data_IF_862737968766
#
_entry.id   IF_862737968766
#
_cell.length_a   1.000
_cell.length_b   1.000
_cell.length_c   1.000
_cell.angle_alpha   90.00
_cell.angle_beta   90.00
_cell.angle_gamma   90.00
#
_symmetry.space_group_name_H-M   'P 1'
#
loop_
_entity.id
_entity.type
_entity.pdbx_description
1 polymer ?
#
# COMPACT_ATOMS: atom_id res chain seq x y z
N UNK A 1 -5.36 -7.45 18.81
CA UNK A 1 -5.99 -7.52 20.76
C UNK A 1 -5.86 -8.79 20.47
N UNK A 2 -5.06 -9.15 21.50
CA UNK A 2 -5.13 -10.22 22.26
C UNK A 2 -5.68 -10.29 23.68
N UNK A 3 -6.64 -11.01 23.65
CA UNK A 3 -7.26 -11.49 24.80
C UNK A 3 -7.14 -12.66 25.60
N UNK A 4 -6.68 -12.84 26.73
CA UNK A 4 -6.89 -13.89 27.42
C UNK A 4 -7.71 -14.89 27.82
N UNK A 5 -7.96 -16.14 27.83
CA UNK A 5 -9.12 -16.82 28.58
C UNK A 5 -10.00 -16.28 29.39
N UNK A 6 -9.13 -15.54 30.75
CA UNK A 6 -8.99 -14.46 31.48
C UNK A 6 -10.20 -13.38 31.54
N UNK A 7 -9.92 -12.87 30.26
CA UNK A 7 -10.80 -11.52 29.74
C UNK A 7 -9.57 -10.60 29.97
N UNK A 8 -8.47 -10.78 30.09
CA UNK A 8 -7.25 -9.63 30.17
C UNK A 8 -6.84 -9.59 29.02
N UNK A 9 -7.33 -8.08 28.60
CA UNK A 9 -6.61 -7.23 27.10
C UNK A 9 -5.34 -6.94 27.22
N UNK A 10 -4.42 -7.35 26.23
CA UNK A 10 -3.14 -6.71 25.62
C UNK A 10 -3.53 -6.66 24.25
N UNK A 11 -3.63 -4.57 24.50
CA UNK A 11 -3.30 -3.89 23.53
C UNK A 11 -2.23 -3.78 22.60
N UNK A 12 -1.94 -4.52 22.09
CA UNK A 12 -0.30 -4.25 21.14
C UNK A 12 -0.62 -3.37 20.15
N UNK A 13 0.42 -2.52 20.10
CA UNK A 13 0.31 -1.57 18.98
C UNK A 13 1.04 -2.18 17.66
N UNK A 14 -0.06 -2.59 16.87
CA UNK A 14 -0.19 -3.46 16.15
C UNK A 14 0.24 -2.71 14.05
N UNK A 15 1.33 -2.94 13.67
CA UNK A 15 1.74 -2.47 12.15
C UNK A 15 0.00 -2.36 11.21
N UNK A 16 0.27 -1.61 10.59
CA UNK A 16 -0.74 -1.81 9.68
C UNK A 16 -0.69 -2.55 8.42
N UNK A 17 -1.83 -3.18 8.48
CA UNK A 17 -1.52 -4.69 7.50
C UNK A 17 -0.86 -3.87 6.15
N UNK A 18 -1.60 -2.86 5.59
CA UNK A 18 -0.61 -2.93 4.21
C UNK A 18 0.52 -2.28 4.38
N UNK A 19 1.27 -2.01 5.08
CA UNK A 19 2.74 -1.48 5.36
C UNK A 19 3.29 -2.94 5.92
N UNK A 20 2.99 -3.78 6.94
CA UNK A 20 3.11 -5.04 6.68
C UNK A 20 3.81 -5.82 5.62
N UNK A 21 2.72 -5.85 4.43
CA UNK A 21 2.67 -6.58 2.95
C UNK A 21 3.75 -5.29 2.18
N UNK A 22 3.65 -4.11 2.67
CA UNK A 22 5.16 -3.23 1.68
C UNK A 22 6.09 -3.82 2.07
N UNK A 23 6.60 -4.05 3.35
CA UNK A 23 8.00 -4.15 4.68
C UNK A 23 7.76 -5.76 3.40
N UNK A 24 7.17 -6.57 3.62
CA UNK A 24 7.10 -8.13 2.56
C UNK A 24 7.75 -8.10 1.49
N UNK A 25 7.49 -7.24 0.66
CA UNK A 25 7.75 -7.00 -0.59
C UNK A 25 9.55 -6.35 -0.38
N UNK A 26 9.33 -5.48 0.41
CA UNK A 26 10.98 -4.91 0.28
C UNK A 26 11.94 -5.90 0.94
N UNK A 27 11.64 -6.28 1.77
CA UNK A 27 12.62 -7.79 2.40
C UNK A 27 12.50 -9.07 1.25
N UNK A 28 11.62 -9.25 0.57
CA UNK A 28 11.79 -10.45 -0.80
C UNK A 28 12.75 -9.91 -2.08
N UNK A 29 12.59 -8.48 -2.02
CA UNK A 29 13.54 -7.97 -2.99
C UNK A 29 15.10 -7.93 -2.36
N UNK A 30 15.24 -8.44 -1.27
CA UNK A 30 16.85 -7.34 -0.37
C UNK A 30 17.19 -8.75 -1.46
N UNK A 31 18.98 -8.40 -1.66
CA UNK A 31 19.54 -9.25 -2.11
C UNK A 31 20.29 -10.33 -1.06
N UNK A 32 20.38 -10.22 -0.34
CA UNK A 32 20.67 -10.89 0.71
C UNK A 32 19.93 -12.04 1.60
N UNK A 33 18.41 -12.40 1.07
CA UNK A 33 17.53 -12.69 1.58
C UNK A 33 17.57 -14.43 1.21
N UNK A 34 17.77 -14.70 2.11
CA UNK A 34 17.26 -16.65 1.71
C UNK A 34 16.12 -16.61 0.33
N UNK A 35 16.40 -17.57 -0.65
CA UNK A 35 15.83 -17.78 -1.54
C UNK A 35 14.15 -18.87 -1.03
N UNK A 36 14.19 -19.54 -0.31
CA UNK A 36 13.25 -19.91 0.09
C UNK A 36 12.11 -19.06 1.70
N UNK A 37 12.80 -18.09 1.86
CA UNK A 37 11.98 -16.88 2.43
C UNK A 37 11.60 -15.88 1.87
N UNK A 38 11.92 -15.38 0.40
CA UNK A 38 11.82 -14.74 -0.58
C UNK A 38 10.53 -15.09 -0.72
N UNK A 39 9.98 -16.32 -1.54
CA UNK A 39 8.84 -16.69 -2.07
C UNK A 39 8.09 -16.92 -1.06
N UNK A 40 8.32 -17.17 0.53
CA UNK A 40 7.01 -16.84 1.67
C UNK A 40 6.93 -15.52 1.59
N UNK A 41 7.80 -14.32 1.88
CA UNK A 41 7.24 -13.35 1.76
C UNK A 41 6.81 -12.61 0.97
N UNK A 42 6.88 -12.79 -0.58
CA UNK A 42 5.83 -12.14 -1.55
C UNK A 42 4.47 -12.96 -1.75
N UNK A 43 4.45 -14.22 -1.22
CA UNK A 43 2.77 -14.47 -0.66
C UNK A 43 2.36 -14.35 0.34
N UNK A 44 2.99 -13.79 1.34
CA UNK A 44 2.14 -13.14 2.55
C UNK A 44 1.90 -12.04 2.17
N UNK A 45 2.93 -10.67 1.60
CA UNK A 45 2.36 -9.90 0.83
C UNK A 45 1.29 -9.54 0.17
N UNK A 46 1.24 -10.55 -0.42
CA UNK A 46 0.33 -10.67 -1.99
C UNK A 46 -1.32 -11.22 -1.10
N UNK A 47 -0.87 -12.41 -0.25
CA UNK A 47 -2.18 -12.61 0.66
C UNK A 47 -2.73 -11.46 1.54
N UNK A 48 -1.96 -10.99 1.99
CA UNK A 48 -2.20 -9.84 3.30
C UNK A 48 -2.93 -8.70 2.16
N UNK A 49 -2.65 -8.05 0.80
CA UNK A 49 -3.49 -6.97 0.13
C UNK A 49 -4.65 -7.88 -0.42
N UNK A 50 -5.31 -9.35 -0.69
CA UNK A 50 -5.82 -9.62 -0.95
C UNK A 50 -7.26 -9.65 0.16
N UNK A 51 -6.53 -10.03 0.95
CA UNK A 51 -7.26 -9.94 2.38
C UNK A 51 -8.14 -8.72 2.62
N UNK A 52 -7.63 -7.36 2.67
CA UNK A 52 -7.76 -6.46 2.85
C UNK A 52 -8.44 -5.75 1.51
N UNK A 53 -8.61 -6.05 0.44
CA UNK A 53 -9.48 -5.80 -0.53
C UNK A 53 -10.69 -6.63 -0.54
N UNK A 54 -10.63 -7.76 -0.32
CA UNK A 54 -11.66 -9.00 -0.41
C UNK A 54 -12.62 -8.71 0.37
N UNK A 55 -12.34 -8.92 2.03
CA UNK A 55 -12.56 -9.01 3.70
C UNK A 55 -12.73 -7.65 4.45
N UNK A 56 -11.35 -7.11 4.35
CA UNK A 56 -11.36 -6.17 5.61
C UNK A 56 -10.50 -4.49 5.10
N UNK A 57 -11.90 -4.33 4.60
CA UNK A 57 -12.08 -2.88 3.72
C UNK A 57 -11.61 -1.47 4.94
N UNK A 58 -11.97 -1.94 6.15
CA UNK A 58 -11.65 -1.14 7.34
C UNK A 58 -9.62 -0.64 6.85
N UNK A 59 -9.12 -1.26 6.78
CA UNK A 59 -7.73 -1.54 6.56
C UNK A 59 -7.56 -0.60 4.80
N UNK A 60 -8.39 -0.55 4.12
CA UNK A 60 -8.30 -0.12 2.64
C UNK A 60 -7.70 1.19 3.06
N UNK A 61 -6.78 2.01 2.65
CA UNK A 61 -6.67 3.21 2.12
C UNK A 61 -7.23 3.80 1.44
N UNK A 62 -7.81 4.87 1.96
CA UNK A 62 -8.58 6.15 0.44
C UNK A 62 -7.23 5.94 -0.61
N UNK A 63 -8.23 5.53 -1.33
CA UNK A 63 -7.20 6.11 -2.91
C UNK A 63 -6.83 7.90 -2.60
N UNK A 64 -5.57 8.25 -2.87
CA UNK A 64 -4.98 9.48 -3.15
C UNK A 64 -6.09 10.10 -4.25
N UNK A 65 -6.34 11.55 -4.06
CA UNK A 65 -7.49 11.77 -4.90
C UNK A 65 -6.50 12.06 -5.94
N UNK A 66 -7.14 11.61 -7.09
CA UNK A 66 -6.09 11.35 -8.61
C UNK A 66 -5.48 13.31 -8.38
N UNK A 67 -4.40 13.73 -8.38
CA UNK A 67 -4.08 15.05 -8.58
C UNK A 67 -4.45 15.17 -9.76
N UNK A 68 -5.40 16.65 -9.85
CA UNK A 68 -5.95 16.51 -10.86
C UNK A 68 -5.37 17.11 -12.21
N UNK A 69 -5.38 16.28 -13.49
CA UNK A 69 -4.92 16.13 -14.63
C UNK A 69 -5.79 17.85 -15.02
N UNK A 70 -5.64 18.94 -14.58
CA UNK A 70 -6.64 19.69 -14.85
C UNK A 70 -6.39 20.16 -16.60
N UNK A 71 -7.65 19.54 -17.28
CA UNK A 71 -8.24 19.80 -18.47
C UNK A 71 -8.04 20.80 -18.67
N UNK A 72 -7.46 21.32 -19.66
CA UNK A 72 -7.37 23.21 -20.39
C UNK A 72 -7.18 24.06 -19.65
N UNK A 73 -5.74 24.79 -19.96
CA UNK A 73 -5.36 25.85 -19.68
C UNK A 73 -5.64 26.60 -21.76
N UNK A 74 -6.16 26.94 -22.56
CA UNK A 74 -6.30 27.36 -23.19
C UNK A 74 -5.33 28.78 -23.38
N UNK A 75 -4.44 29.10 -23.84
CA UNK A 75 -3.83 30.16 -23.42
C UNK A 75 -2.29 30.53 -24.95
N UNK A 76 -1.94 29.23 -25.38
CA UNK A 76 -0.76 29.41 -26.30
C UNK A 76 -1.41 29.32 -27.87
N UNK A 77 -2.27 30.60 -28.06
CA UNK A 77 -2.29 30.53 -29.58
C UNK A 77 -1.97 31.40 -29.81
N UNK A 78 -0.60 30.96 -30.85
CA UNK A 78 -0.24 31.74 -32.18
C UNK A 78 -0.01 33.52 -31.58
N UNK A 79 1.58 33.55 -32.04
CA UNK A 79 2.22 35.10 -31.78
C UNK A 79 2.19 35.48 -33.58
N UNK A 80 1.57 36.74 -33.42
CA UNK A 80 1.60 36.93 -34.49
C UNK A 80 2.60 37.39 -34.99
N UNK A 81 3.50 36.68 -36.18
CA UNK A 81 4.43 37.26 -37.17
C UNK A 81 4.38 38.72 -37.78
N UNK A 82 5.02 39.64 -36.62
CA UNK A 82 4.31 40.88 -37.20
C UNK A 82 6.16 41.04 -38.32
N UNK A 83 5.94 41.33 -40.18
CA UNK A 83 6.26 41.68 -40.77
C UNK A 83 5.75 43.48 -41.05
#
# INVERSE_FOLDING_TARGET
MVVSTTGEIALMDTMHPLDFADVKRALANHPKRDPRKRSKDLLQAELVKALVRDYMPQYARPEAPNAGHEPGQPGDADAPSLG
#
